data_IF_240204684598
#
_entry.id   IF_240204684598
#
_cell.length_a   1.000
_cell.length_b   1.000
_cell.length_c   1.000
_cell.angle_alpha   90.00
_cell.angle_beta   90.00
_cell.angle_gamma   90.00
#
_symmetry.space_group_name_H-M   'P 1'
#
loop_
_entity.id
_entity.type
_entity.pdbx_description
1 polymer ?
#
# COMPACT_ATOMS: atom_id res chain seq x y z
N UNK A 1 -1.66 32.98 11.92
CA UNK A 1 -3.17 31.88 11.81
C UNK A 1 -2.64 31.17 10.77
N UNK A 2 -2.15 29.73 10.70
CA UNK A 2 -1.75 29.00 9.17
C UNK A 2 -2.23 27.67 9.65
N UNK A 3 -3.56 26.99 8.71
CA UNK A 3 -4.08 25.86 8.88
C UNK A 3 -3.00 25.12 8.60
N UNK A 4 -2.50 24.32 9.38
CA UNK A 4 -1.86 23.22 8.86
C UNK A 4 -3.06 22.44 9.10
N UNK A 5 -2.77 21.57 8.02
CA UNK A 5 -3.83 20.50 8.03
C UNK A 5 -3.24 19.54 8.17
N UNK A 6 -3.39 18.65 9.40
CA UNK A 6 -3.06 17.64 9.93
C UNK A 6 -3.17 16.69 8.92
N UNK A 7 -2.23 16.60 7.97
CA UNK A 7 -2.38 15.27 7.12
C UNK A 7 -1.96 13.71 8.11
N UNK A 8 -3.52 13.02 8.26
CA UNK A 8 -3.62 11.84 8.40
C UNK A 8 -3.85 10.87 7.58
N UNK A 9 -2.76 9.85 7.54
CA UNK A 9 -3.07 9.07 5.58
C UNK A 9 -2.26 7.77 6.64
N UNK A 10 -3.06 6.85 5.84
CA UNK A 10 -2.90 5.78 5.85
C UNK A 10 -1.76 5.31 4.63
N UNK A 11 -0.82 4.81 4.48
CA UNK A 11 0.38 4.34 3.59
C UNK A 11 0.02 3.20 3.29
N UNK A 12 -0.23 2.60 2.32
CA UNK A 12 0.08 1.59 2.09
C UNK A 12 1.51 0.88 1.06
N UNK A 13 1.90 0.08 1.56
CA UNK A 13 3.07 -0.51 0.63
C UNK A 13 2.67 -2.17 0.46
N UNK A 14 2.66 -2.49 -1.18
CA UNK A 14 2.71 -3.59 -1.07
C UNK A 14 3.75 -4.28 -1.85
N UNK A 15 4.45 -5.06 -1.34
CA UNK A 15 5.97 -5.67 -1.56
C UNK A 15 6.23 -6.71 -1.98
N UNK A 16 7.11 -7.22 -3.07
CA UNK A 16 7.08 -8.17 -3.60
C UNK A 16 8.42 -8.95 -3.04
N UNK A 17 7.71 -10.41 -2.29
CA UNK A 17 8.52 -11.51 -1.65
C UNK A 17 9.51 -12.08 -2.69
N UNK A 18 8.52 -12.97 -3.36
CA UNK A 18 8.27 -13.69 -4.46
C UNK A 18 7.42 -14.12 -5.21
N UNK A 19 7.46 -14.63 -6.14
CA UNK A 19 6.35 -15.02 -7.67
C UNK A 19 5.44 -15.02 -6.82
N UNK A 20 5.04 -15.86 -5.82
CA UNK A 20 3.67 -16.43 -5.27
C UNK A 20 3.74 -15.74 -4.42
N UNK A 21 4.43 -14.75 -3.42
CA UNK A 21 3.79 -13.94 -2.10
C UNK A 21 4.00 -12.85 -2.11
N UNK A 22 2.93 -11.66 -2.12
CA UNK A 22 3.18 -10.46 -1.83
C UNK A 22 2.58 -10.38 -0.58
N UNK A 23 3.10 -9.25 -0.05
CA UNK A 23 3.19 -8.45 1.26
C UNK A 23 2.32 -7.76 0.81
N UNK A 24 1.61 -7.00 2.14
CA UNK A 24 1.38 -5.37 2.15
C UNK A 24 1.17 -4.89 3.68
N UNK A 25 1.98 -3.80 3.46
CA UNK A 25 2.97 -3.11 4.53
C UNK A 25 2.14 -1.92 4.85
N UNK A 26 0.75 -2.21 5.60
CA UNK A 26 0.31 -0.64 6.30
C UNK A 26 0.85 -0.04 7.47
N UNK A 27 0.71 1.64 6.92
CA UNK A 27 1.65 2.36 8.23
C UNK A 27 0.78 3.47 8.21
N UNK A 28 0.04 4.20 9.20
CA UNK A 28 -0.71 5.29 9.42
C UNK A 28 0.52 6.42 10.10
N UNK A 29 0.07 7.45 9.66
CA UNK A 29 1.08 8.33 9.62
C UNK A 29 0.77 10.06 9.77
N UNK A 30 1.24 10.88 10.60
CA UNK A 30 1.00 12.26 10.23
C UNK A 30 1.97 13.20 10.04
N UNK A 31 1.01 14.29 9.33
CA UNK A 31 1.88 15.26 8.75
C UNK A 31 3.39 14.89 8.21
N UNK A 32 4.25 15.68 8.60
CA UNK A 32 5.79 15.71 8.14
C UNK A 32 6.40 14.08 7.74
N UNK A 33 5.91 13.08 9.05
CA UNK A 33 6.11 11.85 9.02
C UNK A 33 5.42 10.85 8.00
N UNK A 34 4.31 11.68 7.82
CA UNK A 34 3.34 11.07 6.18
C UNK A 34 3.73 10.77 5.07
N UNK A 35 4.57 12.27 4.91
CA UNK A 35 5.38 12.21 3.41
C UNK A 35 6.58 11.32 3.57
N UNK A 36 7.73 11.21 4.75
CA UNK A 36 8.30 10.59 5.13
C UNK A 36 8.08 8.99 4.86
N UNK A 37 7.09 8.19 5.03
CA UNK A 37 6.60 6.92 4.94
C UNK A 37 5.69 6.65 3.58
N UNK A 38 5.65 7.38 3.28
CA UNK A 38 4.87 7.90 1.73
C UNK A 38 6.02 7.61 1.01
N UNK A 39 7.40 8.16 0.82
CA UNK A 39 8.46 8.44 -0.05
C UNK A 39 9.46 6.93 0.50
N UNK A 40 9.31 6.43 1.58
CA UNK A 40 9.96 5.56 1.91
C UNK A 40 8.98 3.85 1.19
N UNK A 41 8.31 4.01 1.16
CA UNK A 41 7.04 3.46 0.19
C UNK A 41 7.64 3.15 -0.97
N UNK A 42 7.30 4.42 -1.78
CA UNK A 42 8.03 4.61 -3.13
C UNK A 42 9.74 4.10 -3.08
N UNK A 43 10.24 4.28 -2.51
CA UNK A 43 11.10 4.75 -3.29
C UNK A 43 12.38 3.15 -2.75
N UNK A 44 11.33 1.81 -2.11
CA UNK A 44 11.79 0.86 -1.60
C UNK A 44 11.36 -0.35 -2.76
N UNK A 45 12.56 -1.02 -3.09
CA UNK A 45 13.21 -1.54 -4.16
C UNK A 45 12.24 -2.78 -4.20
N UNK A 46 11.58 -3.46 -3.27
CA UNK A 46 10.37 -4.60 -3.42
C UNK A 46 8.96 -3.98 -3.77
N UNK A 47 8.48 -2.57 -3.59
CA UNK A 47 6.99 -2.31 -3.66
C UNK A 47 7.00 -2.42 -5.03
N UNK A 48 5.94 -3.15 -5.48
CA UNK A 48 5.31 -3.46 -6.48
C UNK A 48 4.28 -1.97 -7.02
N UNK A 49 3.64 -1.53 -5.53
CA UNK A 49 2.88 -0.34 -5.54
C UNK A 49 2.72 -0.04 -4.49
N UNK A 50 2.47 1.65 -4.15
CA UNK A 50 2.21 2.13 -3.00
C UNK A 50 1.07 2.89 -3.44
N UNK A 51 0.07 3.53 -2.26
CA UNK A 51 -0.78 4.13 -2.57
C UNK A 51 -0.91 5.19 -0.88
N UNK A 52 -1.92 5.91 -0.97
CA UNK A 52 -1.74 6.48 -0.06
C UNK A 52 -3.61 6.78 0.42
N UNK A 53 -3.97 6.40 1.37
CA UNK A 53 -5.84 7.08 1.87
C UNK A 53 -5.57 7.54 2.78
N UNK A 54 -6.63 8.43 2.83
CA UNK A 54 -7.48 9.24 4.13
C UNK A 54 -7.56 8.48 5.13
N UNK A 55 -7.61 8.97 6.30
CA UNK A 55 -9.01 8.34 7.53
C UNK A 55 -9.93 7.99 7.02
N UNK A 56 -10.61 7.70 6.12
CA UNK A 56 -11.75 7.54 5.99
C UNK A 56 -12.16 6.73 4.65
N UNK A 57 -10.42 6.08 3.74
CA UNK A 57 -10.28 4.78 2.77
C UNK A 57 -10.75 5.51 1.67
N UNK A 58 -10.69 7.18 1.31
CA UNK A 58 -10.76 7.47 0.16
C UNK A 58 -9.18 7.54 -0.30
N UNK A 59 -9.15 6.89 -1.23
CA UNK A 59 -7.49 7.10 -2.39
C UNK A 59 -7.37 8.55 -2.57
N UNK A 60 -6.05 8.78 -2.12
CA UNK A 60 -5.39 10.33 -2.54
C UNK A 60 -4.41 10.31 -3.46
N UNK A 61 -3.32 9.45 -3.62
CA UNK A 61 -2.50 8.73 -4.22
C UNK A 61 -1.68 7.55 -4.57
N UNK A 62 -1.17 7.11 -5.29
CA UNK A 62 -0.79 6.11 -5.62
C UNK A 62 -0.02 5.76 -6.90
N UNK A 63 1.31 5.04 -7.11
CA UNK A 63 1.86 4.65 -8.23
C UNK A 63 2.36 3.19 -7.84
N UNK A 64 2.82 2.70 -8.93
CA UNK A 64 4.22 1.34 -9.07
C UNK A 64 5.24 1.87 -8.38
N UNK A 65 5.44 0.79 -7.69
CA UNK A 65 7.20 1.43 -7.48
C UNK A 65 8.06 0.39 -8.15
N UNK A 66 9.81 0.24 -7.79
CA UNK A 66 10.32 0.09 -8.34
C UNK A 66 10.19 -1.44 -8.64
N UNK A 67 10.15 -2.29 -7.77
CA UNK A 67 9.43 -3.55 -7.64
C UNK A 67 8.62 -4.16 -8.60
N UNK A 68 7.65 -2.73 -9.36
CA UNK A 68 6.99 -3.58 -10.46
C UNK A 68 7.82 -4.26 -11.54
N UNK A 69 8.89 -4.06 -11.99
CA UNK A 69 9.66 -4.01 -12.76
C UNK A 69 10.24 -5.82 -12.68
N UNK A 70 10.24 -6.18 -11.69
CA UNK A 70 10.24 -7.57 -11.39
C UNK A 70 8.72 -8.45 -11.58
N UNK A 71 7.80 -8.14 -11.73
CA UNK A 71 6.48 -8.65 -11.93
C UNK A 71 5.98 -8.68 -13.84
N UNK A 72 5.17 -8.99 -14.19
CA UNK A 72 4.20 -9.00 -15.59
C UNK A 72 3.85 -7.71 -15.24
N UNK A 73 4.08 -7.02 -16.46
CA UNK A 73 2.96 -6.11 -16.61
C UNK A 73 1.32 -6.08 -16.46
N UNK A 74 1.03 -7.08 -16.89
CA UNK A 74 -0.35 -7.56 -17.04
C UNK A 74 -1.00 -7.89 -15.81
N UNK A 75 -0.28 -8.59 -14.43
CA UNK A 75 -0.22 -8.68 -13.12
C UNK A 75 -0.57 -7.08 -12.69
N UNK A 76 0.95 -6.38 -12.93
CA UNK A 76 0.76 -5.31 -11.91
C UNK A 76 -0.26 -4.58 -12.15
N UNK A 77 -0.96 -4.23 -13.55
CA UNK A 77 -2.25 -3.88 -14.03
C UNK A 77 -3.45 -3.98 -13.16
N UNK A 78 -3.48 -5.65 -13.24
CA UNK A 78 -4.89 -6.22 -12.66
C UNK A 78 -4.69 -5.84 -11.22
N UNK A 79 -3.88 -5.54 -10.31
CA UNK A 79 -3.08 -5.87 -8.50
C UNK A 79 -4.23 -4.42 -8.40
N UNK A 80 -3.25 -3.36 -9.69
CA UNK A 80 -3.93 -1.79 -9.51
C UNK A 80 -5.26 -1.40 -9.40
N UNK A 81 -5.53 -2.41 -9.94
CA UNK A 81 -7.40 -2.04 -10.27
C UNK A 81 -8.27 -2.90 -9.21
N UNK A 82 -7.36 -4.19 -8.59
CA UNK A 82 -8.53 -4.51 -7.38
C UNK A 82 -7.63 -4.21 -6.55
N UNK A 83 -6.72 -3.71 -6.20
CA UNK A 83 -6.11 -3.43 -4.90
C UNK A 83 -6.98 -2.78 -3.12
N UNK A 84 -7.71 -2.19 -4.19
CA UNK A 84 -8.89 -1.25 -2.88
C UNK A 84 -9.81 -2.02 -2.82
N UNK A 85 -10.98 -3.62 -3.83
CA UNK A 85 -11.47 -4.39 -3.38
C UNK A 85 -10.76 -5.43 -2.67
N UNK A 86 -9.36 -5.53 -2.58
CA UNK A 86 -8.98 -6.92 -1.35
C UNK A 86 -9.63 -6.86 -0.31
N UNK A 87 -9.85 -8.05 0.12
CA UNK A 87 -10.17 -7.91 1.34
C UNK A 87 -9.31 -7.49 2.55
N UNK A 88 -8.05 -8.17 2.05
CA UNK A 88 -6.74 -8.08 3.14
C UNK A 88 -6.71 -6.55 2.95
N UNK A 89 -6.64 -5.46 1.85
CA UNK A 89 -6.43 -4.38 2.27
C UNK A 89 -7.40 -3.73 2.80
N UNK A 90 -8.71 -3.65 2.76
CA UNK A 90 -9.77 -3.40 3.97
C UNK A 90 -9.88 -3.37 4.78
N UNK A 91 -8.98 -5.01 5.52
CA UNK A 91 -8.61 -5.29 6.80
C UNK A 91 -7.88 -4.54 7.16
N UNK A 92 -6.38 -4.05 6.28
CA UNK A 92 -5.30 -3.88 6.94
C UNK A 92 -5.81 -1.98 7.13
N UNK A 93 -6.42 -1.29 6.17
CA UNK A 93 -6.92 0.18 6.35
C UNK A 93 -7.82 -0.06 7.19
N UNK A 94 -8.79 -0.84 7.74
CA UNK A 94 -9.68 -1.04 8.86
C UNK A 94 -8.88 -0.89 9.99
N UNK A 95 -7.65 -1.59 10.51
CA UNK A 95 -7.17 -1.72 11.36
C UNK A 95 -6.81 -0.28 11.98
N UNK A 96 -5.56 0.26 10.81
CA UNK A 96 -5.32 1.80 10.90
C UNK A 96 -6.08 2.61 11.03
N UNK A 97 -7.11 2.88 10.58
CA UNK A 97 -8.08 3.32 11.03
C UNK A 97 -8.32 3.48 12.28
N UNK A 98 -8.53 2.36 12.69
CA UNK A 98 -9.51 1.60 14.48
C UNK A 98 -8.25 2.16 15.50
N UNK A 99 -7.05 2.59 15.03
CA UNK A 99 -5.81 3.32 15.43
C UNK A 99 -5.47 2.39 16.59
N UNK A 100 -5.49 0.76 16.47
CA UNK A 100 -5.45 -0.05 17.35
C UNK A 100 -3.92 -0.45 17.24
N UNK A 101 -3.13 -0.08 15.73
CA UNK A 101 -1.92 -0.94 15.20
C UNK A 101 -1.17 0.86 14.41
N UNK A 102 -0.45 1.12 14.56
CA UNK A 102 0.20 2.21 13.57
C UNK A 102 0.86 1.70 12.47
N UNK A 103 0.95 0.36 12.66
CA UNK A 103 1.94 -0.51 11.58
C UNK A 103 1.20 -1.72 11.47
N UNK A 104 0.83 -2.25 10.30
CA UNK A 104 0.63 -3.73 10.23
C UNK A 104 1.10 -4.09 8.85
N UNK A 105 1.65 -5.22 9.18
CA UNK A 105 2.23 -5.92 7.72
C UNK A 105 1.17 -7.38 7.59
N UNK A 106 0.78 -7.61 6.45
CA UNK A 106 0.20 -8.64 6.08
C UNK A 106 0.26 -9.23 4.79
N UNK A 107 0.49 -10.89 5.01
CA UNK A 107 0.66 -11.85 3.35
C UNK A 107 -0.58 -11.08 2.49
N UNK A 108 -0.41 -10.87 1.42
CA UNK A 108 -1.52 -10.63 0.80
C UNK A 108 -2.29 -11.93 0.18
N UNK A 109 -3.59 -11.78 0.23
CA UNK A 109 -4.14 -12.95 -0.25
C UNK A 109 -4.56 -12.21 -1.67
N UNK A 110 -4.20 -13.00 -3.05
CA UNK A 110 -5.24 -12.55 -4.18
C UNK A 110 -4.65 -13.58 -4.98
N UNK A 111 -6.18 -13.95 -5.63
CA UNK A 111 -6.02 -15.02 -7.42
C UNK A 111 -5.54 -14.49 -8.04
N UNK A 112 -4.53 -13.29 -8.29
CA UNK A 112 -4.12 -13.05 -9.96
C UNK A 112 -2.78 -13.07 -10.00
N UNK A 113 -2.01 -13.71 -8.56
CA UNK A 113 -0.74 -14.15 -9.15
C UNK A 113 -0.50 -14.66 -10.21
N UNK A 114 0.77 -14.04 -10.66
CA UNK A 114 1.68 -15.18 -11.67
C UNK A 114 1.12 -16.66 -11.68
N UNK A 115 0.80 -17.28 -12.49
CA UNK A 115 0.63 -18.64 -12.25
C UNK A 115 1.74 -18.68 -12.99
N UNK A 116 2.63 -19.70 -12.44
CA UNK A 116 4.05 -20.43 -12.80
C UNK A 116 3.69 -21.04 -14.15
N UNK A 117 4.05 -20.97 -14.90
CA UNK A 117 4.15 -21.40 -16.69
C UNK A 117 5.20 -22.46 -16.67
#
# INVERSE_FOLDING_TARGET
>A
MGLFSKKDWNVIAVIFERPDLFRINGNRAQGKHADVIRDGAKNHQRTIYWAVFDQKRAFVEGAPGPGSKSVDTAVVKAMIRELPKLTTVQEVLKTLEAGKEEKISQGLVWDGYAKDH
#
